data_IF_289541026364
#
_entry.id   IF_289541026364
#
_cell.length_a   1.000
_cell.length_b   1.000
_cell.length_c   1.000
_cell.angle_alpha   90.00
_cell.angle_beta   90.00
_cell.angle_gamma   90.00
#
_symmetry.space_group_name_H-M   'P 1'
#
loop_
_entity.id
_entity.type
_entity.pdbx_description
1 polymer ?
#
# COMPACT_ATOMS: atom_id res chain seq x y z
N UNK A 1 5.98 -7.14 15.94
CA UNK A 1 6.20 -6.54 14.57
C UNK A 1 5.66 -5.66 14.11
N UNK A 2 6.85 -4.77 13.37
CA UNK A 2 6.45 -3.58 12.96
C UNK A 2 5.80 -3.52 12.03
N UNK A 3 4.36 -2.42 12.03
CA UNK A 3 3.90 -1.96 10.63
C UNK A 3 4.47 -0.54 10.45
N UNK A 4 4.26 -0.23 9.19
CA UNK A 4 4.73 1.08 8.27
C UNK A 4 3.17 1.75 7.83
N UNK A 5 3.03 3.25 8.30
CA UNK A 5 2.14 3.77 7.71
C UNK A 5 1.84 4.93 7.06
N UNK A 6 1.16 4.93 5.94
CA UNK A 6 0.85 6.49 5.12
C UNK A 6 -0.34 7.06 5.59
N UNK A 7 0.09 8.72 5.69
CA UNK A 7 -0.98 9.19 5.76
C UNK A 7 -2.27 9.40 5.07
N UNK A 8 -3.09 9.87 5.25
CA UNK A 8 -4.41 10.33 4.26
C UNK A 8 -4.44 11.71 3.93
N UNK A 9 -5.08 12.37 3.09
CA UNK A 9 -5.33 13.88 3.28
C UNK A 9 -5.87 14.62 4.09
N UNK A 10 -5.63 15.45 4.53
CA UNK A 10 -5.71 16.49 6.01
C UNK A 10 -4.70 16.18 7.11
N UNK A 11 -3.57 15.49 6.80
CA UNK A 11 -2.70 15.28 8.09
C UNK A 11 -1.36 16.41 7.29
N UNK A 12 -1.38 17.33 6.17
CA UNK A 12 -0.65 18.12 5.48
C UNK A 12 -0.75 19.21 6.50
N UNK A 13 0.37 19.86 7.12
CA UNK A 13 0.08 21.60 7.47
C UNK A 13 1.63 22.57 6.53
N UNK A 14 1.38 23.57 6.89
CA UNK A 14 2.08 25.12 6.11
C UNK A 14 3.57 24.40 6.43
N UNK A 15 4.55 24.48 5.84
CA UNK A 15 5.78 24.65 5.78
C UNK A 15 6.47 22.54 6.86
N UNK A 16 5.38 21.65 6.21
CA UNK A 16 5.53 20.76 6.78
C UNK A 16 7.19 19.62 5.90
N UNK A 17 7.86 19.88 5.02
CA UNK A 17 9.57 19.89 4.51
C UNK A 17 9.80 20.71 4.28
N UNK A 18 10.02 21.75 4.95
CA UNK A 18 10.91 22.48 5.16
C UNK A 18 12.51 21.81 5.62
N UNK A 19 11.95 21.26 7.23
CA UNK A 19 13.33 20.51 7.30
C UNK A 19 13.56 19.39 6.24
N UNK A 20 13.12 19.01 5.99
CA UNK A 20 13.78 17.73 4.77
C UNK A 20 13.89 18.49 3.51
N UNK A 21 14.15 19.62 3.49
CA UNK A 21 15.44 19.89 2.21
C UNK A 21 16.23 20.50 2.54
N UNK A 22 16.62 20.26 3.78
CA UNK A 22 18.05 20.65 4.16
C UNK A 22 18.99 19.51 3.97
N UNK A 23 18.57 17.81 3.52
CA UNK A 23 19.23 17.01 2.91
C UNK A 23 19.13 16.75 1.20
N UNK A 24 20.19 17.15 0.47
CA UNK A 24 20.82 17.38 -1.04
C UNK A 24 20.04 16.23 -1.78
N UNK A 25 20.14 14.94 -0.54
CA UNK A 25 19.24 13.78 -1.50
C UNK A 25 18.02 13.50 -1.09
N UNK A 26 17.40 14.34 -0.39
CA UNK A 26 15.80 14.21 -0.28
C UNK A 26 15.22 15.56 -1.63
N UNK A 27 15.96 16.67 -0.96
CA UNK A 27 15.65 17.65 -2.39
C UNK A 27 15.58 16.77 -3.66
N UNK A 28 16.73 16.62 -4.28
CA UNK A 28 16.77 15.86 -5.42
C UNK A 28 15.86 14.90 -6.14
N UNK A 29 15.47 13.98 -5.00
CA UNK A 29 14.73 12.77 -5.41
C UNK A 29 13.33 13.70 -5.27
N UNK A 30 12.76 14.95 -4.19
CA UNK A 30 12.00 15.81 -4.34
C UNK A 30 11.51 16.07 -6.05
N UNK A 31 12.06 16.86 -6.18
CA UNK A 31 12.14 17.68 -7.44
C UNK A 31 12.51 16.55 -8.47
N UNK A 32 12.63 15.62 -8.42
CA UNK A 32 12.49 14.27 -9.79
C UNK A 32 10.86 13.82 -9.63
N UNK A 33 10.09 13.63 -8.57
CA UNK A 33 9.08 13.10 -8.27
C UNK A 33 7.96 14.58 -8.35
N UNK A 34 8.64 15.99 -8.03
CA UNK A 34 7.68 17.04 -8.52
C UNK A 34 7.58 17.06 -10.54
N UNK A 35 8.70 17.03 -10.78
CA UNK A 35 8.40 16.63 -12.57
C UNK A 35 7.96 15.68 -12.86
N UNK A 36 7.96 14.59 -12.18
CA UNK A 36 6.47 13.54 -12.63
C UNK A 36 5.05 14.29 -12.40
N UNK A 37 5.08 14.18 -11.35
CA UNK A 37 3.28 14.66 -11.00
C UNK A 37 3.41 16.17 -11.64
N UNK A 38 3.96 17.31 -12.17
CA UNK A 38 4.10 18.36 -12.93
C UNK A 38 3.55 19.29 -11.55
N UNK A 39 4.25 19.09 -10.86
CA UNK A 39 3.91 20.21 -9.67
C UNK A 39 5.18 20.59 -8.77
N UNK A 40 5.09 21.62 -8.08
CA UNK A 40 6.54 22.08 -7.50
C UNK A 40 6.16 21.66 -5.59
N UNK A 41 6.50 20.33 -6.18
CA UNK A 41 6.18 19.90 -4.51
C UNK A 41 7.09 20.98 -3.38
N UNK A 42 7.92 21.17 -3.84
CA UNK A 42 9.15 21.96 -2.72
C UNK A 42 8.51 23.50 -2.60
N UNK A 43 7.79 23.83 -2.93
CA UNK A 43 7.18 24.58 -2.97
C UNK A 43 5.70 25.64 -2.24
N UNK A 44 5.28 23.83 -2.58
CA UNK A 44 3.96 23.22 -1.93
C UNK A 44 4.20 23.04 -0.11
N UNK A 45 5.60 22.21 0.10
CA UNK A 45 5.45 21.86 0.96
C UNK A 45 6.59 22.67 2.10
N UNK A 46 6.70 23.96 1.64
CA UNK A 46 7.75 24.82 2.46
C UNK A 46 6.51 26.34 2.56
N UNK A 47 6.66 26.75 1.59
CA UNK A 47 5.69 28.31 1.21
C UNK A 47 4.42 28.33 1.08
N UNK A 48 3.96 27.38 0.37
CA UNK A 48 2.31 27.28 0.22
C UNK A 48 1.32 27.29 1.62
N UNK A 49 0.21 28.13 1.70
CA UNK A 49 -0.60 28.34 2.58
C UNK A 49 -1.24 27.21 3.41
N UNK A 50 -2.10 26.98 3.90
CA UNK A 50 -2.97 26.02 4.92
C UNK A 50 -4.35 25.66 3.50
N UNK A 51 -4.88 26.33 2.80
CA UNK A 51 -5.73 26.57 2.10
C UNK A 51 -5.14 25.91 0.39
N UNK A 52 -3.94 26.25 0.21
CA UNK A 52 -3.53 26.05 -1.04
C UNK A 52 -2.93 24.32 -1.26
N UNK A 53 -2.70 24.51 0.18
CA UNK A 53 -2.08 22.90 0.26
C UNK A 53 -3.55 21.89 0.60
N UNK A 54 -4.75 22.76 0.84
CA UNK A 54 -6.03 21.59 0.84
C UNK A 54 -6.56 21.39 -0.29
N UNK A 55 -6.22 21.86 -1.27
CA UNK A 55 -6.50 21.64 -2.79
C UNK A 55 -6.48 20.00 -3.39
N UNK A 56 -7.46 19.18 -3.29
CA UNK A 56 -7.11 17.96 -4.05
C UNK A 56 -6.50 17.85 -4.72
N UNK A 57 -6.28 18.35 -5.60
CA UNK A 57 -4.54 18.07 -6.74
C UNK A 57 -3.98 18.59 -6.52
N UNK A 58 -3.35 19.32 -5.47
CA UNK A 58 -1.72 19.51 -4.84
C UNK A 58 -1.57 18.31 -3.64
N UNK A 59 -2.59 18.39 -2.64
CA UNK A 59 -2.55 17.95 -1.44
C UNK A 59 -2.05 16.62 -1.62
N UNK A 60 -2.50 15.50 -2.96
CA UNK A 60 -2.63 14.38 -2.74
C UNK A 60 -0.64 13.75 -3.47
N UNK A 61 -0.68 14.41 -4.36
CA UNK A 61 0.83 14.41 -4.60
C UNK A 61 1.96 14.49 -3.69
N UNK A 62 1.82 15.62 -2.91
CA UNK A 62 2.29 16.12 -1.82
C UNK A 62 2.69 14.70 -0.77
N UNK A 63 1.73 14.54 -0.47
CA UNK A 63 1.15 13.58 0.84
C UNK A 63 2.38 12.27 0.19
N UNK A 64 1.80 11.71 -1.09
CA UNK A 64 2.38 10.39 -1.49
C UNK A 64 4.09 10.61 -1.45
N UNK A 65 4.43 11.66 -1.93
CA UNK A 65 5.94 12.17 -2.34
C UNK A 65 6.78 11.97 -0.81
N UNK A 66 5.87 12.64 0.15
CA UNK A 66 6.56 12.99 1.15
C UNK A 66 6.50 11.77 2.10
N UNK A 67 5.77 11.20 2.63
CA UNK A 67 5.75 9.31 2.74
C UNK A 67 6.85 8.77 2.28
N UNK A 68 7.31 8.29 0.51
CA UNK A 68 7.70 7.75 -0.54
C UNK A 68 9.20 8.35 0.19
N UNK A 69 9.62 9.07 0.62
CA UNK A 69 11.02 9.64 0.52
C UNK A 69 11.27 9.99 1.90
N UNK A 70 10.37 9.61 2.81
CA UNK A 70 10.84 9.69 3.96
C UNK A 70 10.94 8.57 4.34
N UNK A 71 10.17 7.17 3.90
CA UNK A 71 10.36 5.93 4.11
C UNK A 71 11.52 5.43 3.99
N UNK A 72 12.32 6.25 2.45
CA UNK A 72 13.45 5.98 2.20
C UNK A 72 14.66 6.43 2.86
N UNK A 73 14.55 7.47 3.69
CA UNK A 73 15.56 8.07 4.47
C UNK A 73 15.16 7.19 5.92
N UNK A 74 14.45 6.29 6.16
CA UNK A 74 14.72 5.84 7.55
C UNK A 74 15.19 4.46 7.30
N UNK A 75 15.29 4.19 6.08
CA UNK A 75 15.68 2.76 5.34
C UNK A 75 17.45 3.29 4.58
N UNK A 76 18.84 3.02 4.78
CA UNK A 76 19.69 3.47 4.42
C UNK A 76 20.14 2.67 3.05
N UNK A 77 20.05 1.32 2.84
CA UNK A 77 19.72 0.86 2.16
C UNK A 77 18.10 -0.02 1.61
N UNK A 78 17.06 0.66 0.29
CA UNK A 78 15.69 0.41 0.36
C UNK A 78 15.55 -0.64 0.62
N UNK A 79 16.15 -2.40 0.19
CA UNK A 79 16.01 -3.33 0.62
C UNK A 79 16.02 -4.08 2.76
N UNK A 80 16.38 -3.19 3.19
CA UNK A 80 16.57 -3.52 4.30
C UNK A 80 14.75 -3.57 5.02
N UNK A 81 14.21 -2.21 4.24
CA UNK A 81 12.71 -2.59 4.78
C UNK A 81 12.27 -3.70 5.17
N UNK A 82 12.58 -4.38 3.92
CA UNK A 82 11.72 -5.77 3.37
C UNK A 82 11.86 -6.96 4.63
N UNK A 83 13.24 -6.39 5.23
CA UNK A 83 14.02 -7.57 6.34
C UNK A 83 13.28 -6.94 7.80
N UNK A 84 12.86 -6.09 8.00
CA UNK A 84 12.72 -4.84 9.21
C UNK A 84 10.67 -4.88 8.98
N UNK A 85 10.32 -4.47 7.82
CA UNK A 85 8.52 -4.53 7.76
C UNK A 85 7.89 -5.33 8.02
N UNK A 86 6.79 -5.73 9.01
CA UNK A 86 5.98 -6.49 8.79
C UNK A 86 4.83 -6.52 7.77
N UNK A 87 4.15 -5.31 8.11
CA UNK A 87 3.18 -4.62 6.98
C UNK A 87 3.29 -3.53 6.80
N UNK A 88 2.87 -3.00 5.97
CA UNK A 88 2.30 -1.48 5.54
C UNK A 88 1.04 -1.46 4.99
N UNK A 89 0.78 -0.15 5.34
CA UNK A 89 -0.94 -0.04 4.95
C UNK A 89 -0.94 1.46 4.85
N UNK A 90 -1.87 2.28 4.35
CA UNK A 90 -1.96 3.48 3.71
C UNK A 90 -3.18 4.05 4.00
N UNK A 91 -3.72 5.20 4.49
CA UNK A 91 -4.98 6.04 4.96
C UNK A 91 -5.48 6.42 3.66
N UNK A 92 -6.66 6.00 2.84
CA UNK A 92 -6.79 6.48 1.36
C UNK A 92 -6.06 7.08 0.55
N UNK A 93 -5.58 8.35 0.27
CA UNK A 93 -4.40 8.33 -0.61
C UNK A 93 -2.80 7.66 -0.30
N UNK A 94 -2.79 7.82 1.11
CA UNK A 94 -1.47 7.02 1.64
C UNK A 94 -1.72 5.50 1.01
N UNK A 95 -2.43 4.29 0.84
CA UNK A 95 -2.47 3.25 -0.13
C UNK A 95 -1.38 3.66 -1.68
N UNK A 96 -0.99 4.77 -2.02
CA UNK A 96 -0.51 4.35 -3.14
C UNK A 96 1.15 4.76 -2.97
N UNK A 97 1.23 5.19 -1.85
CA UNK A 97 3.00 5.32 -0.87
C UNK A 97 2.86 3.73 -0.23
N UNK A 98 1.89 3.09 0.04
CA UNK A 98 2.09 2.07 1.02
C UNK A 98 2.06 0.89 -0.51
N UNK A 99 1.79 1.65 -1.65
CA UNK A 99 1.66 0.16 -3.06
C UNK A 99 3.28 0.12 -3.39
N UNK A 100 3.71 1.76 -3.71
CA UNK A 100 4.98 1.90 -4.20
C UNK A 100 5.85 1.34 -2.69
N UNK A 101 6.17 1.63 -1.36
CA UNK A 101 6.83 1.11 -0.61
C UNK A 101 7.33 -0.24 -0.48
N UNK A 102 5.56 -0.97 -0.67
CA UNK A 102 5.78 -2.93 -0.85
C UNK A 102 5.88 -3.27 -2.40
N UNK A 103 6.44 -2.46 -3.28
CA UNK A 103 7.41 -2.59 -4.84
C UNK A 103 6.15 -2.53 -5.79
N UNK A 104 4.38 -3.15 -5.40
CA UNK A 104 3.64 -2.54 -6.09
C UNK A 104 3.50 -1.97 -7.61
N UNK A 105 4.07 -1.04 -6.90
CA UNK A 105 4.13 0.31 -8.02
C UNK A 105 5.70 0.77 -8.23
N UNK A 106 6.07 1.12 -9.51
CA UNK A 106 6.98 2.18 -8.84
C UNK A 106 6.91 3.38 -8.70
N UNK A 107 7.71 4.53 -8.15
CA UNK A 107 7.69 5.81 -7.83
C UNK A 107 7.26 6.54 -8.63
N UNK A 108 7.58 6.53 -9.76
CA UNK A 108 7.08 7.38 -10.87
C UNK A 108 5.41 6.96 -11.12
N UNK A 109 5.15 5.64 -10.91
CA UNK A 109 3.62 4.99 -11.51
C UNK A 109 2.41 5.71 -10.49
N UNK A 110 3.00 5.47 -9.02
CA UNK A 110 2.80 6.19 -7.78
C UNK A 110 2.34 7.40 -8.50
N UNK A 111 3.39 8.26 -8.73
CA UNK A 111 3.21 9.59 -8.56
C UNK A 111 2.51 10.26 -9.96
N UNK A 112 2.25 9.38 -10.83
CA UNK A 112 1.96 9.86 -12.46
C UNK A 112 -0.08 9.27 -11.80
N UNK A 113 -0.38 7.85 -11.17
CA UNK A 113 -1.80 7.81 -10.84
C UNK A 113 -2.01 8.81 -9.44
N UNK A 114 -1.38 9.26 -8.67
CA UNK A 114 -1.94 9.93 -7.58
C UNK A 114 -1.85 11.63 -8.20
N UNK A 115 -1.41 12.04 -9.63
CA UNK A 115 -1.59 13.35 -9.66
C UNK A 115 -2.85 13.09 -10.44
N UNK A 116 -2.82 11.86 -11.60
CA UNK A 116 -4.57 12.13 -11.61
C UNK A 116 -5.71 11.51 -10.73
N UNK A 117 -5.27 10.62 -9.98
CA UNK A 117 -6.42 11.21 -8.79
C UNK A 117 -6.91 12.61 -8.40
N UNK A 118 -5.80 13.19 -7.83
CA UNK A 118 -6.33 14.19 -7.40
C UNK A 118 -6.76 15.30 -8.38
N UNK A 119 -6.59 15.21 -9.46
CA UNK A 119 -6.98 15.98 -10.43
C UNK A 119 -8.62 15.81 -10.37
N UNK A 120 -8.63 14.36 -10.87
CA UNK A 120 -9.86 13.90 -11.64
C UNK A 120 -11.34 13.75 -10.02
N UNK A 121 -10.39 13.57 -8.63
CA UNK A 121 -11.61 13.47 -7.30
C UNK A 121 -12.00 15.09 -7.64
N UNK A 122 -11.06 15.88 -7.39
CA UNK A 122 -11.12 17.42 -7.65
C UNK A 122 -12.50 17.95 -8.43
N UNK A 123 -12.26 17.39 -9.84
CA UNK A 123 -13.10 17.48 -10.82
C UNK A 123 -14.34 17.05 -10.87
N UNK A 124 -14.57 15.70 -10.06
CA UNK A 124 -15.90 15.17 -9.72
C UNK A 124 -16.87 15.87 -8.62
N UNK A 125 -15.96 16.24 -7.42
CA UNK A 125 -16.54 16.91 -6.73
C UNK A 125 -16.75 18.37 -6.86
N UNK A 126 -16.44 19.13 -7.35
CA UNK A 126 -16.89 20.52 -8.60
C UNK A 126 -18.15 20.38 -8.66
N UNK A 127 -18.43 18.73 -9.64
CA UNK A 127 -20.23 18.33 -10.34
C UNK A 127 -21.24 18.70 -9.13
N UNK A 128 -21.64 18.31 -8.05
CA UNK A 128 -22.17 18.21 -7.01
C UNK A 128 -21.84 18.94 -5.81
N UNK A 129 -22.59 19.80 -5.10
CA UNK A 129 -22.23 20.50 -3.76
C UNK A 129 -22.39 19.64 -3.16
N UNK A 130 -21.66 18.86 -2.33
CA UNK A 130 -20.76 17.73 -1.33
C UNK A 130 -19.79 17.73 -0.49
N UNK A 131 -19.98 17.36 0.92
CA UNK A 131 -18.89 17.66 1.85
C UNK A 131 -18.73 16.14 2.68
N UNK A 132 -18.35 16.23 3.87
CA UNK A 132 -18.45 15.33 4.84
C UNK A 132 -17.94 15.83 6.41
N UNK A 133 -18.50 15.40 7.13
CA UNK A 133 -18.57 15.77 8.44
C UNK A 133 -17.94 14.93 9.51
N UNK A 134 -16.88 15.08 10.03
CA UNK A 134 -16.90 13.88 10.83
C UNK A 134 -17.84 13.59 12.33
N UNK A 135 -17.92 12.26 12.85
CA UNK A 135 -18.91 12.00 13.72
C UNK A 135 -18.07 10.81 14.58
N UNK A 136 -18.20 12.08 15.93
CA UNK A 136 -17.14 11.79 16.88
C UNK A 136 -17.89 10.87 18.49
N UNK A 137 -17.76 9.81 18.76
CA UNK A 137 -18.61 9.22 20.09
C UNK A 137 -19.65 8.39 19.30
N UNK A 138 -20.47 8.02 20.33
CA UNK A 138 -22.31 7.13 20.18
C UNK A 138 -21.75 6.07 19.61
N UNK A 139 -22.82 5.27 19.74
CA UNK A 139 -23.18 4.24 19.31
C UNK A 139 -23.16 4.05 17.85
N UNK A 140 -21.93 2.95 16.99
CA UNK A 140 -21.79 2.79 15.90
C UNK A 140 -23.05 1.92 14.80
N UNK A 141 -23.87 1.47 15.57
CA UNK A 141 -24.88 0.97 15.08
C UNK A 141 -25.74 2.31 14.62
N UNK A 142 -26.40 3.23 16.01
CA UNK A 142 -27.12 3.83 15.37
C UNK A 142 -26.64 4.93 14.97
N UNK A 143 -25.11 4.96 14.90
CA UNK A 143 -24.52 5.86 13.69
C UNK A 143 -24.90 5.78 12.35
N UNK A 144 -24.62 4.44 12.25
CA UNK A 144 -24.78 3.62 10.69
C UNK A 144 -25.92 3.93 10.50
N UNK A 145 -27.72 3.19 10.86
CA UNK A 145 -28.93 3.52 11.02
C UNK A 145 -29.10 4.94 10.17
N UNK A 146 -28.85 6.01 11.37
CA UNK A 146 -28.85 7.49 11.45
C UNK A 146 -28.17 7.79 10.03
N UNK A 147 -26.83 7.28 9.49
CA UNK A 147 -26.21 8.07 8.02
C UNK A 147 -27.25 7.08 6.55
N UNK A 148 -27.61 6.18 7.20
CA UNK A 148 -28.64 5.65 6.01
C UNK A 148 -30.00 6.12 5.72
N UNK A 149 -30.35 6.57 7.37
CA UNK A 149 -32.02 7.70 6.96
C UNK A 149 -31.83 8.64 6.04
N UNK A 150 -30.50 9.23 6.60
CA UNK A 150 -29.86 10.48 5.75
C UNK A 150 -29.52 10.30 4.58
N UNK A 151 -29.76 9.29 4.02
CA UNK A 151 -28.54 9.02 2.34
C UNK A 151 -27.60 8.98 2.73
N UNK A 152 -26.71 9.36 3.65
CA UNK A 152 -25.26 9.79 3.80
C UNK A 152 -24.35 8.45 3.92
N UNK A 153 -23.30 8.41 2.90
CA UNK A 153 -21.92 7.55 3.09
C UNK A 153 -21.24 7.72 3.96
N UNK A 154 -21.00 6.19 5.03
CA UNK A 154 -20.00 5.93 5.69
C UNK A 154 -18.62 5.97 4.77
N UNK A 155 -18.15 7.18 4.51
CA UNK A 155 -16.87 7.26 3.98
C UNK A 155 -15.36 7.03 4.37
N UNK A 156 -15.33 6.75 5.45
CA UNK A 156 -14.75 6.40 6.51
C UNK A 156 -15.02 5.97 7.88
N UNK A 157 -14.83 4.83 7.97
CA UNK A 157 -14.78 4.38 9.24
C UNK A 157 -13.15 3.85 9.95
N UNK A 158 -12.90 4.71 11.08
CA UNK A 158 -11.71 5.09 11.28
C UNK A 158 -11.46 4.44 12.74
N UNK A 159 -12.54 3.64 13.04
CA UNK A 159 -12.11 2.69 13.90
C UNK A 159 -12.86 3.33 15.45
N UNK A 160 -12.55 3.06 16.99
CA UNK A 160 -13.46 3.44 17.83
C UNK A 160 -13.89 5.10 18.27
N UNK A 161 -14.74 5.39 17.47
CA UNK A 161 -15.59 6.55 18.35
C UNK A 161 -15.49 8.03 16.95
N UNK A 162 -14.83 7.25 15.69
CA UNK A 162 -15.13 8.33 14.92
C UNK A 162 -15.60 7.12 13.36
N UNK A 163 -16.42 7.88 12.76
CA UNK A 163 -16.89 7.74 11.42
C UNK A 163 -17.32 8.93 10.84
N UNK A 164 -16.78 9.15 9.40
CA UNK A 164 -16.95 10.31 8.88
C UNK A 164 -17.91 9.63 7.79
N UNK A 165 -19.30 10.94 7.72
CA UNK A 165 -20.07 10.98 7.15
C UNK A 165 -19.75 11.65 6.05
N UNK A 166 -20.32 11.15 4.87
CA UNK A 166 -20.01 11.99 3.35
C UNK A 166 -21.38 11.94 2.88
N UNK A 167 -21.66 12.97 1.89
CA UNK A 167 -22.88 13.23 1.22
C UNK A 167 -22.94 14.53 0.61
N UNK A 168 -24.17 14.58 -0.24
CA UNK A 168 -24.39 16.48 -0.47
C UNK A 168 -24.76 17.58 1.26
N UNK A 169 -24.49 18.62 0.59
CA UNK A 169 -24.65 19.53 1.73
C UNK A 169 -25.94 19.56 2.22
N UNK A 170 -26.73 19.45 2.02
CA UNK A 170 -28.43 18.91 1.79
C UNK A 170 -28.61 17.92 3.04
N UNK A 171 -27.92 16.67 2.44
CA UNK A 171 -28.04 15.59 3.76
C UNK A 171 -27.35 15.48 5.08
N UNK A 172 -25.99 16.32 5.02
CA UNK A 172 -25.36 16.71 5.91
C UNK A 172 -25.71 17.80 6.83
N UNK A 173 -26.34 18.63 6.23
CA UNK A 173 -27.48 19.40 6.94
C UNK A 173 -28.46 18.86 7.75
N UNK A 174 -29.52 17.39 7.08
CA UNK A 174 -30.40 17.18 7.66
C UNK A 174 -29.69 16.29 9.16
N UNK A 175 -28.42 15.21 9.10
CA UNK A 175 -28.13 15.00 9.64
C UNK A 175 -27.60 15.94 10.85
N UNK A 176 -26.94 16.96 10.82
CA UNK A 176 -27.01 17.80 11.73
C UNK A 176 -28.15 18.84 12.76
N UNK A 177 -29.04 18.86 12.11
CA UNK A 177 -30.71 18.89 12.98
C UNK A 177 -31.20 17.57 13.34
N UNK A 178 -30.80 16.72 13.32
CA UNK A 178 -31.01 14.98 13.66
C UNK A 178 -29.53 14.36 13.68
N UNK A 179 -28.94 14.52 14.52
CA UNK A 179 -27.78 13.97 15.16
C UNK A 179 -27.80 12.76 16.10
N UNK A 180 -27.02 11.71 15.47
CA UNK A 180 -26.92 10.77 16.31
C UNK A 180 -26.53 10.45 17.68
N UNK A 181 -27.36 9.90 18.28
CA UNK A 181 -26.88 10.18 19.71
C UNK A 181 -25.60 10.28 20.54
N UNK A 182 -25.51 11.08 21.68
CA UNK A 182 -23.91 11.31 22.30
C UNK A 182 -22.86 11.37 20.99
N UNK A 183 -23.14 11.32 19.91
CA UNK A 183 -22.17 11.73 18.73
C UNK A 183 -21.93 13.14 19.16
N UNK A 184 -20.78 13.91 18.63
CA UNK A 184 -20.52 15.19 18.00
C UNK A 184 -19.94 15.24 16.70
N UNK A 185 -20.56 16.25 16.00
CA UNK A 185 -20.65 16.40 14.73
C UNK A 185 -19.13 17.54 14.36
N UNK A 186 -18.41 17.48 13.73
CA UNK A 186 -17.74 17.91 13.03
C UNK A 186 -17.26 17.86 11.41
N UNK A 187 -17.97 19.49 10.56
CA UNK A 187 -17.39 19.75 9.08
C UNK A 187 -16.55 19.40 8.97
N UNK A 188 -15.80 18.77 8.16
CA UNK A 188 -14.74 18.71 7.51
C UNK A 188 -14.21 19.80 6.35
N UNK A 189 -13.04 20.15 6.34
CA UNK A 189 -12.65 21.13 5.10
C UNK A 189 -12.19 20.30 4.16
N UNK A 190 -12.80 19.92 3.29
CA UNK A 190 -12.81 18.99 2.03
C UNK A 190 -13.69 19.90 0.92
N UNK A 191 -13.18 19.11 -0.37
CA UNK A 191 -13.41 19.77 -1.43
C UNK A 191 -14.88 19.10 -1.99
N UNK A 192 -14.81 17.32 -1.04
CA UNK A 192 -16.60 16.91 -1.99
C UNK A 192 -16.87 16.04 -1.16
N UNK A 193 -17.43 14.79 -1.20
CA UNK A 193 -17.95 13.80 -0.52
C UNK A 193 -17.25 12.71 -1.07
N UNK A 194 -15.81 12.34 -0.86
CA UNK A 194 -14.96 11.30 -1.26
C UNK A 194 -15.37 10.00 -0.62
N UNK A 195 -14.94 9.18 -1.27
CA UNK A 195 -15.16 7.64 -1.11
C UNK A 195 -16.76 7.58 -1.42
N UNK A 196 -17.66 8.23 -1.59
CA UNK A 196 -18.91 8.07 -2.28
C UNK A 196 -19.24 7.99 -3.82
N UNK A 197 -20.17 6.97 -3.66
CA UNK A 197 -20.85 7.53 -5.28
C UNK A 197 -20.50 8.69 -6.26
N UNK A 198 -20.34 9.48 -5.47
CA UNK A 198 -19.97 11.11 -5.66
C UNK A 198 -18.58 11.15 -6.62
N UNK A 199 -18.26 9.83 -6.67
CA UNK A 199 -16.70 9.90 -7.01
C UNK A 199 -16.42 8.65 -8.24
N UNK A 200 -17.28 8.72 -8.52
CA UNK A 200 -17.66 7.61 -9.60
C UNK A 200 -16.66 8.23 -11.14
N UNK A 201 -17.17 9.76 -11.37
CA UNK A 201 -16.07 10.31 -12.48
C UNK A 201 -14.71 9.94 -11.98
N UNK A 202 -14.43 10.09 -11.24
CA UNK A 202 -12.81 9.80 -10.93
C UNK A 202 -12.38 8.74 -11.38
N UNK A 203 -12.85 7.36 -10.70
CA UNK A 203 -13.17 5.83 -10.82
C UNK A 203 -13.12 6.14 -12.66
N UNK A 204 -13.77 6.01 -12.97
CA UNK A 204 -13.89 6.51 -15.05
C UNK A 204 -12.46 6.79 -16.10
N UNK A 205 -11.94 7.76 -14.88
CA UNK A 205 -10.69 8.38 -15.43
C UNK A 205 -9.75 7.52 -14.99
N UNK A 206 -9.40 6.87 -13.24
CA UNK A 206 -8.63 5.93 -12.87
C UNK A 206 -8.47 4.69 -13.60
N UNK A 207 -9.48 4.31 -14.29
CA UNK A 207 -9.36 2.95 -14.62
C UNK A 207 -8.99 2.99 -16.02
N UNK A 208 -8.99 4.09 -17.03
CA UNK A 208 -7.82 4.50 -17.89
C UNK A 208 -6.66 4.47 -17.97
N UNK A 209 -6.02 4.99 -16.88
CA UNK A 209 -4.57 5.16 -16.59
C UNK A 209 -4.31 3.84 -15.83
N UNK A 210 -4.70 3.11 -15.15
CA UNK A 210 -4.76 1.71 -14.97
C UNK A 210 -4.49 0.90 -15.72
N UNK A 211 -5.05 0.92 -17.05
CA UNK A 211 -4.47 0.06 -18.34
C UNK A 211 -3.38 -0.32 -18.64
N UNK A 212 -2.51 0.89 -17.82
CA UNK A 212 -1.31 1.34 -18.78
C UNK A 212 -0.10 1.00 -17.41
N UNK A 213 -0.76 0.57 -16.22
CA UNK A 213 0.11 0.56 -15.46
C UNK A 213 0.56 -0.70 -14.75
N UNK A 214 2.12 -1.50 -15.16
CA UNK A 214 2.86 -2.78 -14.90
C UNK A 214 2.40 -2.43 -13.37
N UNK A 215 2.12 -4.00 -12.61
CA UNK A 215 1.73 -3.59 -11.06
C UNK A 215 3.18 -5.22 -11.18
N UNK A 216 3.31 -5.28 -10.10
CA UNK A 216 4.12 -6.49 -8.95
C UNK A 216 3.55 -7.45 -8.55
N UNK A 217 3.53 -8.07 -7.34
CA UNK A 217 3.09 -8.52 -5.94
C UNK A 217 3.80 -8.13 -4.96
N UNK A 218 3.45 -7.92 -3.91
CA UNK A 218 3.55 -7.22 -2.44
C UNK A 218 4.97 -7.76 -2.11
N UNK A 219 5.91 -7.18 -1.53
CA UNK A 219 7.27 -8.13 -1.07
C UNK A 219 7.22 -7.89 0.36
N UNK A 220 6.06 -6.91 0.75
CA UNK A 220 5.74 -6.70 2.22
C UNK A 220 4.55 -7.21 2.36
N UNK A 221 3.49 -7.48 3.63
CA UNK A 221 1.74 -7.48 3.67
C UNK A 221 1.62 -6.16 3.33
N UNK A 222 0.28 -5.94 2.17
CA UNK A 222 -0.14 -4.71 2.17
C UNK A 222 -1.76 -4.55 3.01
N UNK A 223 -1.95 -4.33 3.65
CA UNK A 223 -3.05 -3.86 4.14
C UNK A 223 -4.07 -3.06 3.45
N UNK A 224 -5.38 -3.39 2.80
CA UNK A 224 -5.92 -3.10 2.13
C UNK A 224 -7.14 -1.99 2.66
N UNK A 225 -7.41 -0.80 1.95
CA UNK A 225 -8.60 0.07 2.99
C UNK A 225 -10.27 -0.24 2.99
N UNK A 226 -10.26 -1.43 1.91
CA UNK A 226 -11.30 -1.91 1.28
C UNK A 226 -12.29 -3.00 1.85
N UNK A 227 -11.20 -3.88 3.16
CA UNK A 227 -11.75 -4.55 3.64
C UNK A 227 -10.93 -4.87 4.90
N UNK A 228 -10.07 -4.29 4.86
CA UNK A 228 -8.74 -4.63 5.81
C UNK A 228 -7.71 -6.09 5.48
N UNK A 229 -8.32 -6.50 4.37
CA UNK A 229 -7.14 -8.05 4.40
C UNK A 229 -5.89 -7.61 3.81
N UNK A 230 -4.89 -8.27 3.80
CA UNK A 230 -3.40 -8.73 3.24
C UNK A 230 -3.92 -9.30 1.79
N UNK A 231 -3.51 -7.90 0.65
CA UNK A 231 -3.41 -8.21 -0.71
C UNK A 231 -2.40 -9.20 -0.98
N UNK A 232 -2.74 -9.85 -2.10
CA UNK A 232 -0.94 -10.93 -2.21
C UNK A 232 -1.06 -10.69 -4.04
N UNK A 233 -1.42 -9.70 -4.53
CA UNK A 233 -1.59 -9.74 -6.03
C UNK A 233 -2.08 -8.38 -6.85
N UNK A 234 -0.69 -8.10 -7.30
CA UNK A 234 -0.31 -6.47 -7.46
C UNK A 234 -1.70 -6.31 -8.47
N UNK A 235 -2.29 -6.90 -9.17
CA UNK A 235 -3.12 -6.10 -10.24
C UNK A 235 -4.67 -5.72 -9.04
N UNK A 236 -4.65 -7.14 -8.27
CA UNK A 236 -6.05 -6.70 -7.05
C UNK A 236 -5.73 -5.38 -5.99
N UNK A 237 -4.40 -5.05 -6.12
CA UNK A 237 -3.89 -3.64 -5.36
C UNK A 237 -4.04 -2.53 -6.29
N UNK A 238 -3.80 -2.69 -7.53
CA UNK A 238 -4.09 -1.56 -8.57
C UNK A 238 -5.26 -1.42 -8.79
N UNK A 239 -6.62 -2.28 -9.21
CA UNK A 239 -7.73 -2.55 -8.77
C UNK A 239 -8.53 -1.77 -7.44
N UNK A 240 -7.91 -1.97 -6.73
CA UNK A 240 -8.71 -1.32 -5.37
C UNK A 240 -7.78 -0.27 -5.09
N UNK A 241 -7.03 0.43 -5.37
CA UNK A 241 -6.43 2.02 -5.46
C UNK A 241 -7.66 2.40 -6.17
N UNK A 242 -7.47 2.27 -7.51
CA UNK A 242 -8.62 2.77 -8.33
C UNK A 242 -10.19 2.97 -8.15
N UNK A 243 -10.83 1.69 -7.48
CA UNK A 243 -11.64 1.46 -6.65
C UNK A 243 -12.40 2.38 -5.52
N UNK A 244 -10.85 2.34 -4.95
CA UNK A 244 -11.03 3.25 -3.43
C UNK A 244 -11.91 4.12 -3.30
N UNK A 245 -11.87 5.20 -4.40
CA UNK A 245 -11.97 6.31 -4.94
C UNK A 245 -13.71 6.67 -4.52
N UNK A 246 -14.23 5.56 -4.76
CA UNK A 246 -15.56 5.82 -4.71
C UNK A 246 -16.50 4.98 -3.63
N UNK A 247 -15.35 3.90 -2.98
CA UNK A 247 -15.58 2.95 -2.01
C UNK A 247 -14.99 3.72 -0.68
N UNK A 248 -15.94 3.15 0.41
CA UNK A 248 -15.28 3.12 2.06
C UNK A 248 -14.00 2.89 2.18
N UNK A 249 -13.43 3.97 3.18
CA UNK A 249 -12.15 3.19 4.11
C UNK A 249 -12.59 2.94 5.21
N UNK A 250 -11.95 1.64 5.35
CA UNK A 250 -12.37 0.71 6.15
C UNK A 250 -11.10 0.78 7.35
N UNK A 251 -10.38 1.54 7.56
CA UNK A 251 -9.46 1.94 8.53
C UNK A 251 -9.75 0.75 10.03
N UNK A 252 -10.74 1.03 10.25
CA UNK A 252 -11.46 0.22 11.47
C UNK A 252 -10.51 -1.13 11.74
N UNK A 253 -10.99 -1.71 10.00
CA UNK A 253 -10.71 -3.09 9.81
C UNK A 253 -9.20 -3.26 9.19
N UNK A 254 -8.81 -2.94 8.70
CA UNK A 254 -6.99 -2.47 8.63
C UNK A 254 -6.07 -2.55 10.15
N UNK A 255 -7.03 -1.59 11.44
CA UNK A 255 -6.35 -2.09 12.57
C UNK A 255 -6.88 -3.12 13.37
N UNK A 256 -7.99 -4.14 12.90
CA UNK A 256 -8.17 -5.13 13.36
C UNK A 256 -7.12 -6.17 12.79
N UNK A 257 -6.81 -6.24 12.16
CA UNK A 257 -6.01 -6.98 11.04
C UNK A 257 -4.26 -6.88 11.72
N UNK A 258 -3.92 -5.14 12.09
CA UNK A 258 -3.08 -5.19 12.66
C UNK A 258 -2.36 -5.88 14.39
N UNK A 259 -3.69 -5.66 14.28
CA UNK A 259 -4.42 -6.70 16.11
C UNK A 259 -3.63 -7.69 15.66
N UNK A 260 -4.64 -8.47 14.85
CA UNK A 260 -4.90 -9.95 14.58
C UNK A 260 -2.87 -10.58 14.00
N UNK A 261 -2.07 -10.13 13.44
CA UNK A 261 -0.82 -9.96 12.80
C UNK A 261 0.14 -9.47 14.61
N UNK A 262 -0.04 -9.19 15.52
CA UNK A 262 0.58 -9.38 16.84
C UNK A 262 1.74 -7.80 16.59
N UNK A 263 0.68 -6.51 15.90
CA UNK A 263 1.81 -5.62 15.78
C UNK A 263 2.00 -4.98 17.15
N UNK A 264 3.43 -4.68 16.82
CA UNK A 264 3.65 -3.97 18.50
C UNK A 264 4.85 -2.58 18.51
N UNK A 265 4.53 -2.41 16.60
CA UNK A 265 5.14 -1.10 16.66
C UNK A 265 4.35 -0.32 15.39
N UNK A 266 3.73 1.11 15.76
CA UNK A 266 3.52 1.56 14.35
C UNK A 266 4.14 2.94 13.94
N UNK A 267 4.66 2.95 13.22
CA UNK A 267 5.50 3.96 12.44
C UNK A 267 4.80 4.59 11.08
N UNK A 268 4.62 5.88 12.06
CA UNK A 268 3.44 7.02 10.70
C UNK A 268 4.95 7.62 9.76
N UNK A 269 4.32 7.93 8.82
CA UNK A 269 5.11 8.64 8.12
C UNK A 269 4.77 9.77 7.63
N UNK A 270 5.56 10.85 7.22
CA UNK A 270 5.13 12.66 7.33
C UNK A 270 4.09 12.32 6.44
N UNK A 271 3.53 13.82 6.49
CA UNK A 271 2.96 14.37 7.89
C UNK A 271 2.42 13.72 8.85
N UNK A 272 2.98 13.33 10.02
CA UNK A 272 2.57 12.21 10.83
C UNK A 272 1.92 13.21 12.34
N UNK A 273 1.14 12.07 12.61
CA UNK A 273 0.37 12.05 14.21
C UNK A 273 -1.07 11.88 14.02
N UNK A 274 -2.04 11.96 12.83
CA UNK A 274 -3.30 11.93 12.69
C UNK A 274 -3.26 9.85 12.81
N UNK A 275 -3.04 9.16 12.40
CA UNK A 275 -2.88 7.79 12.50
C UNK A 275 -2.23 7.18 13.71
N UNK A 276 -1.12 7.71 13.94
CA UNK A 276 -0.67 7.11 15.33
C UNK A 276 -1.82 7.62 16.07
N UNK A 277 -2.24 9.11 16.34
CA UNK A 277 -3.11 9.09 16.96
C UNK A 277 -4.71 8.53 17.32
N UNK A 278 -5.34 8.05 15.94
CA UNK A 278 -6.27 6.66 16.53
C UNK A 278 -5.48 5.38 16.75
N UNK A 279 -4.42 5.29 16.09
CA UNK A 279 -3.38 3.89 16.97
C UNK A 279 -3.43 3.43 18.64
N UNK A 280 -2.88 4.90 19.25
CA UNK A 280 -3.14 5.25 20.46
C UNK A 280 -4.83 4.86 21.31
N UNK A 281 -5.42 5.15 20.65
CA UNK A 281 -6.92 4.72 21.20
C UNK A 281 -7.34 3.45 20.33
N UNK A 282 -7.26 3.12 19.73
CA UNK A 282 -8.05 1.61 19.50
C UNK A 282 -6.70 0.36 20.04
N UNK A 283 -5.51 0.52 19.75
CA UNK A 283 -4.53 -0.86 19.66
C UNK A 283 -3.50 -0.13 21.05
N UNK A 284 -4.10 -1.28 22.18
CA UNK A 284 -3.85 -1.10 23.50
C UNK A 284 -2.28 -1.64 23.29
N UNK A 285 -1.50 -1.44 24.02
CA UNK A 285 -0.17 -2.06 24.08
C UNK A 285 0.60 -2.01 22.58
N UNK A 286 0.35 -1.50 22.14
CA UNK A 286 1.15 -1.00 20.40
C UNK A 286 1.86 0.24 21.06
N UNK A 287 2.97 0.60 20.66
CA UNK A 287 3.87 1.22 20.66
C UNK A 287 3.72 2.46 19.37
N UNK A 288 3.86 3.61 19.01
CA UNK A 288 3.55 4.42 17.99
C UNK A 288 4.51 5.49 18.06
N UNK A 289 5.01 5.44 16.51
CA UNK A 289 6.24 6.78 16.24
C UNK A 289 5.72 7.40 15.26
N UNK A 290 5.77 8.97 15.24
CA UNK A 290 5.49 10.10 14.06
C UNK A 290 6.33 10.56 13.56
N UNK A 291 6.61 10.01 12.61
CA UNK A 291 8.26 10.63 11.63
C UNK A 291 7.67 12.34 11.41
N UNK A 292 8.09 13.60 11.94
CA UNK A 292 7.86 14.74 11.26
C UNK A 292 8.97 15.21 10.77
N UNK A 293 10.10 15.02 11.24
CA UNK A 293 11.42 15.71 10.71
C UNK A 293 12.28 14.76 10.67
N UNK A 294 13.68 15.31 9.89
CA UNK A 294 14.73 14.34 9.64
C UNK A 294 15.38 14.32 10.90
N UNK A 295 15.56 15.19 12.18
CA UNK A 295 16.24 15.09 13.05
C UNK A 295 15.61 13.31 13.84
N UNK A 296 14.47 13.21 13.51
CA UNK A 296 14.22 12.04 13.95
C UNK A 296 14.40 10.56 13.42
N UNK A 297 14.86 10.89 12.41
CA UNK A 297 15.38 9.48 12.05
C UNK A 297 16.46 8.52 12.55
N UNK A 298 17.27 9.02 13.29
CA UNK A 298 18.20 8.28 14.65
C UNK A 298 16.77 7.16 15.50
N UNK A 299 16.50 8.16 16.08
CA UNK A 299 14.75 7.50 16.84
C UNK A 299 14.04 6.61 16.46
N UNK A 300 13.62 7.05 15.04
CA UNK A 300 12.80 6.03 14.14
C UNK A 300 13.26 4.83 13.45
N UNK A 301 14.61 4.88 13.27
CA UNK A 301 15.73 3.68 13.46
C UNK A 301 15.89 2.72 14.58
N UNK A 302 16.09 3.20 15.42
CA UNK A 302 15.81 3.01 16.77
C UNK A 302 14.53 1.85 17.25
N UNK A 303 13.47 2.88 16.73
CA UNK A 303 11.91 1.95 16.90
C UNK A 303 12.05 0.87 15.92
N UNK A 304 12.89 1.48 14.64
CA UNK A 304 12.63 -0.04 13.50
C UNK A 304 13.46 -1.23 14.12
N UNK A 305 14.22 -1.23 14.82
CA UNK A 305 15.14 -1.79 15.37
C UNK A 305 14.66 -2.58 16.66
N UNK A 306 13.63 -1.85 17.18
CA UNK A 306 13.46 -2.64 18.42
C UNK A 306 11.74 -3.62 17.90
N UNK A 307 10.91 -3.30 16.95
CA UNK A 307 9.83 -3.88 16.32
C UNK A 307 9.84 -4.73 15.43
N UNK A 308 11.02 -4.36 14.71
CA UNK A 308 11.33 -5.17 13.20
C UNK A 308 11.12 -6.21 12.94
N UNK A 309 10.66 -6.78 12.61
CA UNK A 309 10.27 -7.94 11.83
C UNK A 309 10.12 -8.59 10.01
N UNK A 310 10.72 -9.51 9.71
CA UNK A 310 10.57 -9.64 8.47
C UNK A 310 8.85 -9.92 8.10
N UNK A 311 8.37 -9.26 6.76
CA UNK A 311 7.02 -9.88 6.48
C UNK A 311 6.99 -10.98 6.07
N UNK A 312 6.57 -12.25 6.70
CA UNK A 312 6.09 -13.70 5.92
C UNK A 312 4.38 -13.70 5.52
N UNK A 313 4.55 -12.73 3.95
CA UNK A 313 4.15 -12.61 3.34
C UNK A 313 4.81 -13.66 2.42
N UNK A 314 4.09 -14.69 2.44
CA UNK A 314 4.66 -15.77 1.83
C UNK A 314 4.48 -15.09 -0.11
N UNK A 315 5.83 -14.34 -0.19
CA UNK A 315 5.77 -14.33 -1.66
C UNK A 315 6.37 -14.93 -2.18
N UNK A 316 5.40 -16.30 -2.36
CA UNK A 316 5.56 -17.40 -3.24
C UNK A 316 5.28 -16.72 -4.75
N UNK A 317 6.26 -16.43 -5.75
CA UNK A 317 5.77 -15.84 -6.50
C UNK A 317 4.93 -16.88 -7.68
N UNK A 318 4.18 -16.45 -7.96
CA UNK A 318 2.78 -17.71 -8.80
C UNK A 318 3.33 -18.52 -9.87
N UNK A 319 4.94 -17.99 -9.97
CA UNK A 319 5.47 -19.41 -10.22
C UNK A 319 7.47 -18.75 -10.16
N UNK A 320 7.82 -20.32 -10.06
CA UNK A 320 9.17 -20.14 -9.87
C UNK A 320 9.62 -21.25 -11.37
N UNK A 321 11.19 -21.10 -11.82
CA UNK A 321 11.74 -21.33 -12.88
C UNK A 321 13.13 -22.13 -12.60
N UNK A 322 13.22 -23.00 -12.63
CA UNK A 322 14.55 -23.63 -12.39
C UNK A 322 15.10 -23.59 -14.11
N UNK A 323 16.39 -23.22 -13.98
CA UNK A 323 17.54 -23.25 -15.24
C UNK A 323 18.85 -23.66 -15.44
N UNK A 324 18.88 -24.29 -16.32
CA UNK A 324 20.28 -24.95 -16.77
C UNK A 324 21.40 -23.93 -16.20
N UNK A 325 22.17 -24.93 -14.87
CA UNK A 325 23.40 -24.06 -14.63
C UNK A 325 24.30 -23.67 -15.44
N UNK A 326 24.28 -24.90 -16.39
CA UNK A 326 25.52 -24.94 -17.61
C UNK A 326 25.04 -25.57 -18.59
N UNK A 327 26.43 -25.29 -19.79
CA UNK A 327 25.78 -25.55 -21.07
C UNK A 327 26.13 -27.53 -20.74
N UNK A 328 24.71 -28.12 -21.79
CA UNK A 328 25.07 -29.70 -21.41
C UNK A 328 24.08 -30.36 -22.06
N UNK A 329 23.78 -31.36 -21.86
CA UNK A 329 22.37 -32.10 -22.18
C UNK A 329 21.66 -32.78 -21.02
N UNK A 330 20.42 -32.08 -21.48
CA UNK A 330 19.50 -32.37 -20.18
C UNK A 330 19.25 -33.65 -19.80
N UNK A 331 18.58 -34.39 -18.59
CA UNK A 331 18.53 -35.53 -18.59
C UNK A 331 17.14 -35.06 -17.16
N UNK A 332 16.49 -36.05 -17.39
CA UNK A 332 15.40 -35.55 -15.95
C UNK A 332 15.77 -37.05 -14.89
N UNK A 333 15.43 -36.54 -14.26
CA UNK A 333 15.41 -37.74 -13.03
C UNK A 333 14.33 -38.85 -12.43
N UNK A 334 14.41 -40.04 -13.48
CA UNK A 334 13.05 -41.16 -12.90
C UNK A 334 12.98 -41.20 -11.67
N UNK A 335 11.37 -40.34 -10.95
CA UNK A 335 10.79 -41.16 -10.53
C UNK A 335 9.78 -40.61 -9.56
N UNK A 336 10.05 -39.20 -9.96
CA UNK A 336 8.98 -38.26 -9.58
C UNK A 336 8.21 -36.96 -9.93
N UNK A 337 8.49 -36.88 -10.74
CA UNK A 337 7.97 -35.41 -11.81
C UNK A 337 7.94 -35.98 -13.16
N UNK A 338 6.81 -37.09 -13.58
CA UNK A 338 6.56 -37.12 -15.07
C UNK A 338 5.50 -36.08 -15.47
N UNK A 339 4.59 -35.54 -14.55
CA UNK A 339 3.15 -35.02 -15.06
C UNK A 339 3.19 -33.60 -14.46
N UNK A 340 2.86 -32.56 -15.40
CA UNK A 340 1.94 -31.50 -14.39
C UNK A 340 1.13 -31.62 -12.85
N UNK A 341 1.46 -30.99 -12.41
CA UNK A 341 0.67 -31.38 -10.92
C UNK A 341 1.90 -32.25 -9.76
N UNK A 342 3.11 -33.17 -10.38
CA UNK A 342 3.66 -33.84 -9.69
C UNK A 342 4.30 -32.41 -8.31
N UNK A 343 4.30 -32.56 -6.92
CA UNK A 343 5.25 -32.10 -5.98
C UNK A 343 6.57 -32.47 -5.90
N UNK A 344 7.46 -31.98 -5.70
CA UNK A 344 8.48 -31.31 -5.41
C UNK A 344 9.02 -31.17 -4.60
N UNK A 345 9.86 -31.35 -3.45
CA UNK A 345 10.36 -31.15 -1.85
C UNK A 345 11.40 -30.02 -1.93
N UNK A 346 11.55 -28.71 -1.05
CA UNK A 346 12.72 -28.73 -1.03
C UNK A 346 13.90 -28.97 -0.83
N UNK A 347 15.16 -28.57 -2.18
CA UNK A 347 16.38 -29.40 -1.88
C UNK A 347 16.34 -30.34 -2.40
N UNK A 348 15.69 -30.98 -3.44
CA UNK A 348 15.37 -31.91 -3.79
C UNK A 348 15.87 -31.78 -5.32
N UNK A 349 16.66 -32.44 -6.23
CA UNK A 349 17.21 -32.36 -7.40
C UNK A 349 16.10 -33.16 -8.47
N UNK A 350 15.46 -32.39 -9.30
CA UNK A 350 14.81 -32.78 -10.49
C UNK A 350 15.49 -32.82 -11.51
N UNK A 351 16.50 -33.24 -12.07
CA UNK A 351 17.04 -33.36 -13.46
C UNK A 351 18.62 -33.25 -13.12
N UNK A 352 19.24 -32.94 -14.30
CA UNK A 352 20.97 -32.69 -14.56
C UNK A 352 21.02 -32.18 -15.97
N UNK A 353 22.18 -31.63 -15.91
CA UNK A 353 22.73 -31.14 -17.09
C UNK A 353 23.84 -31.65 -17.25
N UNK A 354 25.03 -32.21 -18.36
CA UNK A 354 26.10 -33.08 -18.27
C UNK A 354 26.44 -32.28 -19.35
N UNK A 355 27.57 -32.29 -19.64
CA UNK A 355 28.40 -31.49 -20.30
C UNK A 355 29.45 -32.70 -21.08
N UNK A 356 30.46 -32.73 -21.87
CA UNK A 356 31.75 -33.56 -21.89
C UNK A 356 32.68 -34.41 -21.01
N UNK A 357 32.65 -33.12 -19.60
CA UNK A 357 33.59 -33.13 -19.20
C UNK A 357 32.78 -33.41 -17.28
N UNK A 358 31.73 -32.35 -17.21
CA UNK A 358 30.97 -32.43 -15.84
C UNK A 358 29.33 -32.30 -15.97
N UNK A 359 28.98 -33.20 -14.71
CA UNK A 359 27.29 -33.08 -14.42
C UNK A 359 27.02 -32.13 -13.45
N UNK A 360 26.04 -31.52 -13.55
CA UNK A 360 25.17 -30.91 -12.66
C UNK A 360 23.65 -31.19 -12.06
N UNK A 361 23.73 -31.26 -10.74
CA UNK A 361 22.30 -31.60 -10.53
C UNK A 361 21.39 -30.32 -10.67
N UNK A 362 20.06 -29.99 -11.18
CA UNK A 362 19.38 -29.13 -10.88
C UNK A 362 18.93 -29.50 -9.78
N UNK A 363 18.60 -28.72 -8.53
CA UNK A 363 17.73 -28.50 -7.67
C UNK A 363 16.69 -27.55 -7.18
N UNK A 364 15.56 -28.13 -6.70
CA UNK A 364 14.67 -26.98 -6.63
C UNK A 364 14.87 -26.92 -5.02
N UNK A 365 15.51 -25.25 -4.90
CA UNK A 365 15.73 -25.05 -3.45
C UNK A 365 14.57 -24.57 -2.68
N UNK A 366 13.40 -24.79 -3.23
CA UNK A 366 12.35 -24.35 -2.52
C UNK A 366 11.10 -25.44 -2.49
N UNK A 367 11.22 -26.24 -3.36
CA UNK A 367 10.12 -26.90 -4.12
C UNK A 367 8.43 -26.55 -4.86
N UNK A 368 8.10 -27.20 -4.76
CA UNK A 368 7.17 -26.77 -5.80
C UNK A 368 5.99 -27.70 -6.40
N UNK A 369 4.74 -27.38 -7.24
CA UNK A 369 4.05 -28.05 -8.14
C UNK A 369 4.47 -28.12 -9.41
N UNK A 370 5.21 -29.19 -10.04
CA UNK A 370 5.62 -28.84 -11.54
C UNK A 370 4.25 -28.73 -12.27
N UNK A 371 4.57 -27.35 -12.97
CA UNK A 371 3.54 -26.57 -14.27
C UNK A 371 3.66 -27.24 -15.27
N UNK A 372 4.91 -27.16 -15.94
CA UNK A 372 5.32 -27.50 -17.26
C UNK A 372 7.10 -27.31 -17.28
N UNK A 373 6.88 -28.40 -18.26
CA UNK A 373 8.40 -28.94 -18.53
C UNK A 373 8.62 -28.00 -19.92
N UNK A 374 9.76 -26.98 -20.18
CA UNK A 374 9.99 -26.11 -21.54
C UNK A 374 11.34 -26.51 -21.73
N UNK A 375 11.48 -27.96 -21.62
CA UNK A 375 12.59 -28.63 -22.44
C UNK A 375 12.63 -30.36 -22.60
N UNK A 376 12.52 -30.91 -23.40
CA UNK A 376 12.45 -32.86 -23.08
C UNK A 376 13.67 -33.32 -23.03
N UNK A 377 13.13 -34.47 -22.76
CA UNK A 377 14.44 -35.35 -22.29
C UNK A 377 16.12 -35.25 -23.22
N UNK A 378 17.06 -35.20 -23.50
CA UNK A 378 18.27 -34.97 -24.22
C UNK A 378 18.58 -33.29 -24.75
N UNK A 379 17.73 -32.81 -24.05
CA UNK A 379 17.63 -31.14 -25.42
C UNK A 379 18.72 -30.40 -24.83
N UNK A 380 19.60 -30.08 -25.67
CA UNK A 380 20.67 -29.14 -25.10
C UNK A 380 20.44 -27.88 -24.87
N UNK A 381 20.97 -27.77 -23.75
CA UNK A 381 20.80 -26.49 -23.20
C UNK A 381 21.83 -25.57 -22.85
N UNK A 382 21.40 -24.06 -22.62
CA UNK A 382 22.35 -22.77 -22.44
C UNK A 382 22.34 -22.64 -20.84
N UNK A 383 23.46 -21.88 -20.53
CA UNK A 383 23.23 -21.55 -18.83
C UNK A 383 22.47 -20.28 -18.81
N UNK A 384 21.61 -20.50 -17.98
CA UNK A 384 19.78 -19.90 -17.71
C UNK A 384 18.89 -19.59 -18.76
N UNK A 385 19.43 -21.14 -19.31
CA UNK A 385 17.80 -21.40 -20.03
C UNK A 385 16.90 -22.25 -18.87
N UNK A 386 15.59 -21.32 -19.39
CA UNK A 386 14.52 -22.11 -18.48
C UNK A 386 13.72 -23.64 -18.70
N UNK A 387 14.13 -24.69 -17.27
CA UNK A 387 13.92 -25.93 -17.98
C UNK A 387 12.45 -26.60 -17.66
N UNK A 388 12.58 -25.72 -16.29
CA UNK A 388 10.93 -26.47 -15.34
C UNK A 388 9.91 -24.95 -15.37
N UNK A 389 9.15 -24.80 -15.05
CA UNK A 389 8.09 -24.03 -14.27
C UNK A 389 7.97 -24.89 -13.18
N UNK A 390 7.58 -24.21 -11.41
CA UNK A 390 6.69 -25.16 -10.50
C UNK A 390 6.10 -23.83 -10.47
N UNK A 391 4.41 -24.35 -9.60
CA UNK A 391 3.81 -22.97 -8.70
C UNK A 391 4.26 -23.48 -7.45
N UNK A 392 4.44 -22.95 -6.61
CA UNK A 392 4.91 -22.65 -5.41
C UNK A 392 3.73 -24.02 -4.47
N UNK A 393 4.23 -24.58 -3.73
CA UNK A 393 2.94 -25.63 -2.81
C UNK A 393 3.01 -24.13 -1.71
N UNK A 394 2.09 -23.39 -1.51
CA UNK A 394 1.53 -23.04 -0.29
C UNK A 394 2.07 -23.63 1.02
N UNK A 395 2.66 -23.26 1.73
CA UNK A 395 2.89 -23.99 2.96
C UNK A 395 1.74 -23.83 3.77
N UNK A 396 1.31 -24.99 3.60
CA UNK A 396 0.55 -25.81 5.19
C UNK A 396 1.15 -25.78 5.62
N UNK A 397 1.02 -25.23 7.25
CA UNK A 397 1.55 -24.96 8.78
C UNK A 397 1.05 -24.02 9.12
#
# INVERSE_FOLDING_TARGET
MLVIVAPGQGAQTPGFLEPWLTDPVFESRLNWLSAVAGLDLAHYGTEADADTIRDTAIAQPLLVASSMLAALAVFPHPADAFAKVGAVAGHSVGELAAAAGTGVLTAEQAMVLVRERGKAMAAAAALTPTSMTAVLGGDREEILAKLAEHGLTPANDNGPGQIVAAGTVEELAALAADPPAKARLIPLSVAGAFHTRHMEPAVQTLAKYATAISTHDPRTRLISNRDGHVVHDGRDVLQRLVTQVNAPVRWDLCMQTMSDLEVTGILELPPAGTLTGIARRALKGVETFALKTPDQLDDARAFVEKHGSPSEIDASPTWRLLVAPIKGTFTRKVDVLRETGATVEAGEVVAKVASLRDEVDVTAPHGGIVVEWLVEEGDPVSPGQPLVRLHPAGGAA
#
